data_IF_474113969704
#
_entry.id   IF_474113969704
#
_cell.length_a   1.000
_cell.length_b   1.000
_cell.length_c   1.000
_cell.angle_alpha   90.00
_cell.angle_beta   90.00
_cell.angle_gamma   90.00
#
_symmetry.space_group_name_H-M   'P 1'
#
loop_
_entity.id
_entity.type
_entity.pdbx_description
1 polymer ?
#
# COMPACT_ATOMS: atom_id res chain seq x y z
N UNK A 1 -0.96 -20.16 17.81
CA UNK A 1 0.69 -19.39 17.61
C UNK A 1 0.98 -19.36 16.17
N UNK A 2 1.53 -18.64 15.69
CA UNK A 2 1.78 -18.49 14.03
C UNK A 2 2.72 -19.70 13.93
N UNK A 3 3.15 -20.64 12.68
CA UNK A 3 4.11 -21.35 12.57
C UNK A 3 5.08 -20.52 12.00
N UNK A 4 6.60 -20.81 12.16
CA UNK A 4 7.43 -20.08 11.60
C UNK A 4 7.88 -19.99 10.59
N UNK A 5 7.73 -21.03 10.04
CA UNK A 5 7.65 -21.80 8.54
C UNK A 5 8.97 -22.62 8.62
N UNK A 6 9.76 -22.80 7.88
CA UNK A 6 10.88 -23.65 7.84
C UNK A 6 11.94 -22.67 8.49
N UNK A 7 12.64 -23.28 9.00
CA UNK A 7 13.64 -23.16 10.15
C UNK A 7 15.13 -23.97 9.90
N UNK A 8 15.62 -23.76 8.64
CA UNK A 8 17.21 -24.38 9.04
C UNK A 8 18.16 -24.80 9.21
N UNK A 9 18.50 -23.27 10.39
CA UNK A 9 19.08 -23.16 11.29
C UNK A 9 18.78 -22.83 12.37
N UNK A 10 19.52 -22.24 13.32
CA UNK A 10 19.45 -21.33 14.31
C UNK A 10 19.76 -19.82 14.25
N UNK A 11 20.60 -19.06 13.00
CA UNK A 11 21.15 -18.69 12.53
C UNK A 11 20.18 -18.13 11.63
N UNK A 12 19.30 -18.77 11.02
CA UNK A 12 18.28 -17.72 10.26
C UNK A 12 17.49 -16.78 10.94
N UNK A 13 17.89 -15.54 10.45
CA UNK A 13 16.81 -14.28 11.07
C UNK A 13 15.84 -13.95 10.15
N UNK A 14 15.38 -14.96 8.96
CA UNK A 14 14.56 -14.44 8.28
C UNK A 14 13.15 -14.09 8.52
N UNK A 15 12.32 -13.78 8.42
CA UNK A 15 10.72 -13.31 9.04
C UNK A 15 10.10 -13.76 8.23
N UNK A 16 8.24 -14.11 8.83
CA UNK A 16 7.76 -14.16 7.87
C UNK A 16 7.32 -13.93 6.42
N UNK A 17 7.75 -12.69 6.46
CA UNK A 17 7.67 -11.68 5.81
C UNK A 17 8.80 -11.83 4.74
N UNK A 18 9.58 -12.12 4.53
CA UNK A 18 10.86 -12.36 4.00
C UNK A 18 10.65 -13.98 3.20
N UNK A 19 10.40 -15.07 4.24
CA UNK A 19 9.86 -15.93 3.67
C UNK A 19 8.83 -16.17 2.47
N UNK A 20 7.74 -15.57 2.91
CA UNK A 20 6.87 -15.24 1.66
C UNK A 20 7.53 -14.53 0.32
N UNK A 21 8.24 -13.52 0.78
CA UNK A 21 8.79 -12.79 -0.87
C UNK A 21 9.72 -13.42 -1.29
N UNK A 22 10.71 -14.25 -0.40
CA UNK A 22 11.80 -15.47 -1.61
C UNK A 22 10.31 -16.60 -2.16
N UNK A 23 9.33 -16.92 -1.26
CA UNK A 23 8.67 -18.32 -2.34
C UNK A 23 8.15 -17.01 -3.42
N UNK A 24 6.98 -16.18 -3.21
CA UNK A 24 6.54 -15.65 -4.12
C UNK A 24 7.50 -15.44 -5.39
N UNK A 25 8.73 -14.63 -5.07
CA UNK A 25 9.73 -14.24 -6.07
C UNK A 25 9.98 -15.51 -7.18
N UNK A 26 9.95 -16.35 -6.22
CA UNK A 26 10.41 -17.43 -7.28
C UNK A 26 9.74 -18.39 -8.05
N UNK A 27 8.36 -17.96 -7.35
CA UNK A 27 7.56 -18.53 -8.17
C UNK A 27 6.85 -17.86 -9.41
N UNK A 28 7.04 -16.28 -9.27
CA UNK A 28 7.06 -15.88 -10.42
C UNK A 28 7.53 -15.92 -11.19
N UNK A 29 9.47 -15.93 -11.42
CA UNK A 29 10.50 -16.41 -11.67
C UNK A 29 10.05 -17.65 -13.20
N UNK A 30 9.21 -18.04 -12.35
CA UNK A 30 8.90 -19.33 -13.18
C UNK A 30 7.65 -19.18 -13.90
N UNK A 31 6.78 -18.60 -13.60
CA UNK A 31 5.94 -17.89 -14.27
C UNK A 31 5.77 -16.62 -15.12
N UNK A 32 7.24 -15.96 -15.25
CA UNK A 32 7.47 -15.17 -16.19
C UNK A 32 6.51 -13.92 -16.09
N UNK A 33 5.53 -13.53 -15.28
CA UNK A 33 4.71 -12.85 -15.56
C UNK A 33 4.65 -11.53 -14.33
N UNK A 34 3.90 -10.53 -14.53
CA UNK A 34 4.24 -9.30 -13.68
C UNK A 34 2.61 -10.05 -12.89
N UNK A 35 2.83 -9.59 -11.16
CA UNK A 35 1.78 -9.94 -10.47
C UNK A 35 1.46 -9.00 -9.51
N UNK A 36 0.32 -8.88 -9.12
CA UNK A 36 -0.72 -8.44 -7.98
C UNK A 36 -0.53 -8.64 -6.91
N UNK A 37 0.08 -8.79 -6.05
CA UNK A 37 -0.08 -9.61 -4.43
C UNK A 37 -1.52 -8.94 -3.97
N UNK A 38 -2.02 -9.40 -3.76
CA UNK A 38 -3.65 -8.85 -2.84
C UNK A 38 -3.14 -9.42 -1.25
N UNK A 39 -3.49 -8.71 -0.44
CA UNK A 39 -2.80 -9.40 1.35
C UNK A 39 -3.72 -8.59 2.20
N UNK A 40 -3.69 -9.13 3.31
CA UNK A 40 -3.70 -7.89 4.51
C UNK A 40 -3.16 -6.92 4.91
N UNK A 41 -3.44 -6.35 6.15
CA UNK A 41 -2.47 -5.06 6.50
C UNK A 41 -1.18 -5.27 6.93
N UNK A 42 -1.29 -7.08 7.35
CA UNK A 42 0.42 -7.26 7.98
C UNK A 42 1.21 -7.48 6.99
N UNK A 43 1.47 -7.54 5.67
CA UNK A 43 2.18 -7.70 4.57
C UNK A 43 2.38 -6.08 3.84
N UNK A 44 1.67 -4.71 4.34
CA UNK A 44 1.91 -3.43 4.03
C UNK A 44 2.78 -2.79 5.08
N UNK A 45 4.06 -3.52 4.50
CA UNK A 45 5.79 -3.09 4.61
C UNK A 45 6.75 -3.16 3.64
N UNK A 46 7.29 -2.72 4.51
CA UNK A 46 9.16 -2.04 3.20
C UNK A 46 10.30 -3.56 2.68
N UNK A 47 9.30 -4.57 3.70
CA UNK A 47 10.22 -6.17 3.78
C UNK A 47 9.12 -6.75 1.96
N UNK A 48 8.17 -6.33 2.12
CA UNK A 48 7.33 -6.92 0.77
C UNK A 48 7.12 -6.25 -0.45
N UNK A 49 7.22 -4.92 0.06
CA UNK A 49 7.06 -3.62 -0.80
C UNK A 49 8.03 -3.72 -1.69
N UNK A 50 8.81 -3.31 -1.22
CA UNK A 50 10.71 -3.08 -1.56
C UNK A 50 10.99 -3.80 -2.74
N UNK A 51 11.32 -5.08 -2.71
CA UNK A 51 11.52 -6.63 -3.21
C UNK A 51 10.24 -6.50 -4.45
N UNK A 52 8.82 -6.06 -4.00
CA UNK A 52 7.55 -6.72 -5.06
C UNK A 52 8.24 -5.43 -6.31
N UNK A 53 8.59 -4.63 -6.00
CA UNK A 53 8.23 -3.23 -6.71
C UNK A 53 9.93 -3.42 -7.95
N UNK A 54 11.07 -3.53 -7.02
CA UNK A 54 12.30 -4.00 -7.63
C UNK A 54 11.89 -5.23 -9.11
N UNK A 55 11.06 -6.20 -8.78
CA UNK A 55 10.96 -7.18 -9.38
C UNK A 55 9.68 -6.60 -10.85
N UNK A 56 9.40 -5.69 -10.83
CA UNK A 56 7.97 -4.97 -11.33
C UNK A 56 6.75 -5.51 -11.13
N UNK A 57 6.49 -5.91 -9.97
CA UNK A 57 5.32 -6.32 -9.09
C UNK A 57 4.81 -5.42 -8.21
N UNK A 58 3.73 -5.78 -8.25
CA UNK A 58 2.50 -4.66 -7.46
C UNK A 58 1.93 -5.16 -6.39
N UNK A 59 1.73 -4.72 -5.26
CA UNK A 59 0.35 -5.06 -4.29
C UNK A 59 -0.17 -4.12 -3.73
N UNK A 60 -1.85 -5.13 -3.81
CA UNK A 60 -2.65 -4.51 -3.12
C UNK A 60 -2.77 -4.93 -1.46
N UNK A 61 -2.94 -4.08 -0.23
CA UNK A 61 -3.27 -4.42 0.65
C UNK A 61 -4.35 -3.37 1.36
N UNK A 62 -5.16 -3.70 2.63
CA UNK A 62 -5.38 -2.64 3.79
C UNK A 62 -4.11 -2.06 4.21
N UNK A 63 -4.64 -0.73 4.59
CA UNK A 63 -3.53 -0.17 5.50
C UNK A 63 -4.44 0.42 6.57
N UNK A 64 -3.47 0.17 7.53
CA UNK A 64 -4.11 1.39 9.08
C UNK A 64 -4.51 2.65 8.90
N UNK A 65 -5.73 2.90 9.81
CA UNK A 65 -6.09 4.32 9.30
C UNK A 65 -5.20 5.49 9.70
N UNK A 66 -4.51 5.49 10.52
CA UNK A 66 -3.33 5.51 11.62
C UNK A 66 -2.00 5.86 10.96
N UNK A 67 -1.72 5.43 9.80
CA UNK A 67 -0.74 5.68 8.46
C UNK A 67 -0.92 7.06 7.91
N UNK A 68 0.93 7.54 8.14
CA UNK A 68 1.12 8.76 7.67
C UNK A 68 2.07 8.98 6.43
N UNK A 69 1.67 9.37 5.23
CA UNK A 69 2.14 9.57 4.24
C UNK A 69 2.23 10.85 3.61
N UNK A 70 3.13 11.45 2.76
CA UNK A 70 3.18 12.01 2.56
C UNK A 70 2.93 13.16 1.09
N UNK A 71 2.36 13.97 0.54
CA UNK A 71 2.85 14.86 -0.42
C UNK A 71 4.30 14.69 -1.21
N UNK A 72 4.12 14.39 -2.89
CA UNK A 72 5.49 14.66 -3.01
C UNK A 72 6.00 15.97 -2.75
N UNK A 73 7.47 16.36 -2.58
CA UNK A 73 7.55 17.60 -2.17
C UNK A 73 7.86 18.31 -3.66
N UNK A 74 7.48 19.80 -3.63
CA UNK A 74 7.69 20.56 -4.99
C UNK A 74 9.11 20.39 -5.51
N UNK A 75 8.66 20.27 -6.55
CA UNK A 75 10.51 20.46 -7.82
C UNK A 75 10.98 21.75 -7.15
N UNK A 76 12.38 21.56 -6.97
CA UNK A 76 13.30 22.84 -6.57
C UNK A 76 13.25 24.11 -7.62
N UNK A 77 12.67 25.03 -7.62
CA UNK A 77 13.10 26.34 -8.85
C UNK A 77 14.26 25.82 -8.88
N UNK A 78 15.61 25.94 -8.14
CA UNK A 78 17.24 25.73 -8.01
C UNK A 78 17.53 24.96 -7.50
N UNK A 79 18.69 24.40 -8.16
CA UNK A 79 19.33 23.02 -7.70
C UNK A 79 20.41 24.17 -6.71
N UNK A 80 20.01 23.39 -5.40
CA UNK A 80 20.88 23.74 -4.19
C UNK A 80 21.59 23.05 -3.79
N UNK A 81 22.69 22.98 -2.65
CA UNK A 81 23.35 21.76 -2.20
C UNK A 81 22.86 20.60 -1.46
N UNK A 82 23.12 19.72 -2.06
CA UNK A 82 21.97 18.68 -1.06
C UNK A 82 21.38 17.78 -1.83
N UNK A 83 20.71 16.57 -1.58
CA UNK A 83 19.80 15.60 -2.53
C UNK A 83 18.12 16.41 -2.09
N UNK A 84 17.77 16.71 -3.39
CA UNK A 84 16.76 17.18 -3.35
C UNK A 84 15.28 16.64 -2.33
N UNK A 85 14.65 17.67 -1.59
CA UNK A 85 13.73 16.98 -0.44
C UNK A 85 12.54 16.05 -1.58
N UNK A 86 12.51 14.78 -1.09
CA UNK A 86 11.46 13.55 -1.14
C UNK A 86 9.80 14.21 -0.67
N UNK A 87 9.96 14.57 0.42
CA UNK A 87 8.64 14.50 1.45
C UNK A 87 8.24 16.00 1.33
N UNK A 88 7.18 16.23 1.23
CA UNK A 88 6.31 17.38 1.00
C UNK A 88 5.30 17.20 2.28
N UNK A 89 3.98 17.58 2.24
CA UNK A 89 3.25 18.70 3.13
C UNK A 89 3.09 16.96 3.75
N UNK A 90 2.58 16.56 5.35
CA UNK A 90 2.57 15.71 6.01
C UNK A 90 0.66 15.40 5.65
N UNK A 91 0.23 14.09 5.31
CA UNK A 91 -0.77 13.80 5.41
C UNK A 91 -1.01 12.56 6.44
N UNK A 92 -2.03 12.76 7.45
CA UNK A 92 -2.51 11.34 8.23
C UNK A 92 -4.02 11.27 7.55
N UNK A 93 -4.24 9.84 7.26
CA UNK A 93 -4.83 9.30 6.44
C UNK A 93 -6.54 9.25 7.14
N UNK A 94 -6.02 9.40 8.76
CA UNK A 94 -7.23 9.52 9.40
C UNK A 94 -7.75 10.54 9.70
N UNK A 95 -7.23 11.96 9.22
CA UNK A 95 -7.97 12.81 9.03
C UNK A 95 -8.26 13.14 7.30
N UNK A 96 -7.67 12.88 6.76
CA UNK A 96 -8.14 12.64 4.86
C UNK A 96 -9.15 12.00 4.89
N UNK A 97 -9.83 10.99 5.91
CA UNK A 97 -10.64 10.25 6.12
C UNK A 97 -11.94 11.56 6.74
N UNK A 98 -12.01 12.58 7.41
CA UNK A 98 -13.06 13.29 7.53
C UNK A 98 -12.95 14.05 6.72
N UNK A 99 -12.60 14.32 5.60
CA UNK A 99 -12.60 15.35 4.66
C UNK A 99 -13.81 15.36 3.40
N UNK A 100 -14.97 14.88 3.80
CA UNK A 100 -16.40 14.69 3.64
C UNK A 100 -16.30 14.89 1.89
N UNK A 101 -16.06 16.31 1.52
CA UNK A 101 -16.29 17.03 0.79
C UNK A 101 -15.27 16.50 -0.73
N UNK A 102 -13.59 15.96 -0.40
CA UNK A 102 -13.01 15.27 -0.72
C UNK A 102 -13.15 13.46 -1.76
N UNK A 103 -14.26 12.96 -1.38
CA UNK A 103 -15.05 11.72 -1.70
C UNK A 103 -15.69 12.05 -2.59
N UNK A 104 -15.61 10.54 -3.72
CA UNK A 104 -16.58 10.66 -5.22
C UNK A 104 -17.28 9.15 -4.54
N UNK A 105 -18.51 9.18 -5.17
CA UNK A 105 -19.44 8.18 -4.93
C UNK A 105 -19.37 7.18 -5.96
N UNK A 106 -20.08 6.06 -5.55
CA UNK A 106 -19.91 4.60 -6.48
C UNK A 106 -20.77 3.91 -6.51
N UNK A 107 -21.20 3.16 -7.07
CA UNK A 107 -22.10 1.40 -6.76
C UNK A 107 -21.24 0.54 -6.31
N UNK A 108 -21.55 0.36 -5.09
CA UNK A 108 -20.96 -0.70 -4.17
C UNK A 108 -20.59 -2.22 -5.61
N UNK A 109 -19.30 -2.77 -5.62
CA UNK A 109 -18.64 -3.46 -6.38
C UNK A 109 -19.27 -4.71 -6.10
N UNK A 110 -19.28 -5.14 -4.64
CA UNK A 110 -19.48 -6.47 -3.63
C UNK A 110 -20.89 -7.44 -4.44
N UNK A 111 -20.49 -8.29 -5.39
CA UNK A 111 -21.91 -9.28 -5.52
C UNK A 111 -22.93 -9.45 -4.57
N UNK A 112 -24.16 -9.12 -4.56
CA UNK A 112 -25.12 -9.47 -3.61
C UNK A 112 -25.30 -7.97 -2.43
N UNK A 113 -24.58 -7.15 -2.40
CA UNK A 113 -25.03 -5.72 -2.20
C UNK A 113 -25.84 -4.83 -3.16
N UNK A 114 -27.30 -5.03 -2.30
CA UNK A 114 -28.49 -4.67 -3.19
C UNK A 114 -28.38 -2.58 -3.04
N UNK A 115 -28.17 -2.40 -4.06
CA UNK A 115 -28.10 -0.51 -4.23
C UNK A 115 -27.08 0.10 -3.19
N UNK A 116 -25.97 -0.80 -2.70
CA UNK A 116 -25.87 -0.16 -1.32
C UNK A 116 -24.35 1.09 -2.45
N UNK A 117 -24.48 2.50 -2.20
CA UNK A 117 -23.51 3.47 -2.67
C UNK A 117 -22.45 3.01 -1.27
N UNK A 118 -20.83 3.42 -2.19
CA UNK A 118 -19.53 3.62 -1.14
C UNK A 118 -19.24 5.32 -1.63
N UNK A 119 -18.70 5.54 -0.91
CA UNK A 119 -18.26 7.17 -0.80
C UNK A 119 -16.70 6.38 -0.90
N UNK A 120 -15.44 7.05 -1.71
CA UNK A 120 -14.03 6.84 -1.85
C UNK A 120 -13.49 8.09 -2.59
N UNK A 121 -12.12 7.84 -1.65
CA UNK A 121 -11.01 9.09 -2.04
C UNK A 121 -9.77 8.22 -2.11
N UNK A 122 -9.34 8.62 -3.05
CA UNK A 122 -7.68 8.18 -3.87
C UNK A 122 -6.68 9.48 -3.62
N UNK A 123 -5.48 8.90 -2.93
CA UNK A 123 -4.64 9.92 -3.36
C UNK A 123 -3.40 9.19 -3.66
N UNK A 124 -2.35 9.63 -4.10
CA UNK A 124 -1.38 9.25 -4.04
C UNK A 124 -0.38 10.47 -3.50
N UNK A 125 0.13 9.29 -2.59
CA UNK A 125 1.27 10.27 -1.50
C UNK A 125 2.36 8.83 -1.47
N UNK A 126 3.54 10.19 -0.99
CA UNK A 126 4.87 9.51 -0.55
C UNK A 126 4.58 7.89 0.80
N UNK A 127 4.84 7.21 0.85
CA UNK A 127 4.78 6.48 2.23
C UNK A 127 5.83 6.29 2.35
N UNK A 128 6.62 7.22 4.06
CA UNK A 128 8.29 6.94 4.63
C UNK A 128 8.43 5.52 4.21
N UNK A 129 8.09 4.45 4.73
CA UNK A 129 8.47 3.15 4.97
C UNK A 129 9.00 2.73 3.98
N UNK A 130 8.70 2.69 2.81
CA UNK A 130 9.19 2.85 1.43
C UNK A 130 9.79 3.64 0.90
N UNK A 131 9.36 5.08 0.55
CA UNK A 131 10.19 6.39 0.26
C UNK A 131 9.89 6.33 -1.17
N UNK A 132 8.42 5.57 -1.64
CA UNK A 132 7.85 5.16 -2.48
C UNK A 132 6.10 5.90 -2.82
N UNK A 133 5.82 6.43 -3.85
CA UNK A 133 4.72 6.60 -4.10
C UNK A 133 3.49 5.34 -4.24
N UNK A 134 2.88 5.51 -3.74
CA UNK A 134 1.54 4.57 -3.66
C UNK A 134 0.35 5.34 -3.18
N UNK A 135 -0.51 4.75 -4.14
CA UNK A 135 -1.85 5.02 -4.07
C UNK A 135 -2.48 4.37 -2.92
N UNK A 136 -3.38 5.68 -1.92
CA UNK A 136 -3.83 5.29 -0.73
C UNK A 136 -5.41 5.22 -1.41
N UNK A 137 -6.24 4.83 -0.87
CA UNK A 137 -7.69 4.66 -1.41
C UNK A 137 -8.29 4.54 0.19
N UNK A 138 -9.67 5.43 0.96
CA UNK A 138 -9.77 5.21 1.58
C UNK A 138 -11.33 5.45 1.25
N UNK A 139 -12.26 4.24 1.27
CA UNK A 139 -13.35 3.98 1.75
C UNK A 139 -14.13 3.58 2.35
N UNK A 140 -15.54 4.93 2.50
CA UNK A 140 -16.64 4.84 3.09
C UNK A 140 -17.65 3.97 3.09
N UNK A 141 -17.67 2.91 3.05
CA UNK A 141 -19.13 1.86 3.41
C UNK A 141 -19.88 2.41 4.43
N UNK A 142 -21.42 1.82 3.99
CA UNK A 142 -22.85 2.92 4.69
C UNK A 142 -22.57 1.76 5.83
N UNK A 143 -22.30 0.64 5.77
CA UNK A 143 -22.77 -0.96 6.75
C UNK A 143 -21.37 -0.89 7.64
N UNK A 144 -20.45 -0.96 6.47
CA UNK A 144 -19.22 -1.81 7.13
C UNK A 144 -17.92 -0.51 7.74
N UNK A 145 -18.22 0.68 7.66
CA UNK A 145 -17.50 1.24 7.76
C UNK A 145 -16.37 1.81 7.06
N UNK A 146 -15.47 2.62 7.60
CA UNK A 146 -14.30 2.71 6.78
C UNK A 146 -13.29 2.24 6.64
N UNK A 147 -12.79 1.48 5.74
CA UNK A 147 -11.42 0.92 5.52
C UNK A 147 -10.40 1.77 4.40
N UNK A 148 -9.24 1.41 4.51
CA UNK A 148 -7.97 1.71 4.35
C UNK A 148 -7.44 1.40 3.17
N UNK A 149 -7.09 1.54 2.23
CA UNK A 149 -6.40 0.53 1.34
C UNK A 149 -4.97 1.18 1.27
N UNK A 150 -4.13 0.60 0.37
CA UNK A 150 -2.96 0.74 -0.04
C UNK A 150 -2.41 -0.24 -1.18
N UNK A 151 -2.29 0.70 -2.91
CA UNK A 151 -1.87 -0.09 -4.04
C UNK A 151 -0.48 0.41 -4.11
N UNK A 152 0.32 -0.40 -4.78
CA UNK A 152 1.09 0.24 -5.36
C UNK A 152 2.20 0.54 -6.70
N UNK A 153 0.21 0.10 -7.54
CA UNK A 153 -0.04 0.63 -8.92
C UNK A 153 -0.65 1.72 -8.94
N UNK A 154 0.09 2.47 -9.40
CA UNK A 154 -0.96 4.13 -9.63
C UNK A 154 -1.78 4.23 -10.79
N UNK A 155 -2.16 2.93 -11.79
CA UNK A 155 -2.99 2.77 -12.78
C UNK A 155 -4.39 2.40 -12.21
N UNK A 156 -4.45 1.21 -11.26
CA UNK A 156 -5.62 1.21 -10.56
C UNK A 156 -7.06 2.06 -9.99
#
# INVERSE_FOLDING_TARGET
RIHEGLVFSNRDASTLLDKLVVLLLTLVGVCQRQVLLIADAYYASAKVILPLLAGGHQLLTRAKGNVVAYLPAPAPVSRGKGRPKLYGNKVRLKDAAKEEHAFIEAPSPVYGENNAQVRYRVMDLIWRPVGHLVRFVIVHHPHRGTIFLLCTDLTL
#
